data_IF_776030049800
#
_entry.id   IF_776030049800
#
_cell.length_a   1.000
_cell.length_b   1.000
_cell.length_c   1.000
_cell.angle_alpha   90.00
_cell.angle_beta   90.00
_cell.angle_gamma   90.00
#
_symmetry.space_group_name_H-M   'P 1'
#
loop_
_entity.id
_entity.type
_entity.pdbx_description
1 polymer ?
#
# COMPACT_ATOMS: atom_id res chain seq x y z
N UNK A 1 22.21 12.77 16.26
CA UNK A 1 20.71 12.96 16.51
C UNK A 1 19.98 11.35 17.08
N UNK A 2 19.17 11.81 18.57
CA UNK A 2 18.32 10.58 18.84
C UNK A 2 17.24 10.27 18.14
N UNK A 3 16.78 9.15 17.62
CA UNK A 3 16.06 8.84 17.77
C UNK A 3 15.37 7.99 19.15
N UNK A 4 14.06 8.41 19.05
CA UNK A 4 13.34 6.99 20.29
C UNK A 4 13.26 5.90 19.47
N UNK A 5 12.47 5.40 20.38
CA UNK A 5 12.17 3.95 19.91
C UNK A 5 10.88 3.75 18.97
N UNK A 6 10.01 5.05 19.51
CA UNK A 6 8.76 5.30 18.80
C UNK A 6 9.04 5.96 17.37
N UNK A 7 10.35 7.02 17.40
CA UNK A 7 10.40 7.76 15.83
C UNK A 7 10.81 6.56 15.13
N UNK A 8 11.45 5.58 15.14
CA UNK A 8 11.96 4.14 14.50
C UNK A 8 11.14 3.66 14.23
N UNK A 9 10.12 2.90 15.08
CA UNK A 9 8.46 2.44 14.51
C UNK A 9 7.77 3.20 13.71
N UNK A 10 7.57 4.59 14.06
CA UNK A 10 7.04 5.57 13.02
C UNK A 10 7.69 4.99 11.47
N UNK A 11 9.19 5.68 11.22
CA UNK A 11 10.11 5.48 10.41
C UNK A 11 9.84 3.89 9.36
N UNK A 12 9.40 2.78 10.20
CA UNK A 12 9.25 1.67 9.43
C UNK A 12 7.63 1.73 8.90
N UNK A 13 6.80 2.06 9.38
CA UNK A 13 5.21 2.69 8.84
C UNK A 13 5.64 3.50 7.42
N UNK A 14 6.21 4.74 7.65
CA UNK A 14 6.76 6.13 6.66
C UNK A 14 7.18 4.86 5.73
N UNK A 15 7.86 3.92 5.67
CA UNK A 15 8.71 3.09 4.82
C UNK A 15 7.79 2.57 3.86
N UNK A 16 6.56 1.85 4.87
CA UNK A 16 5.73 0.75 4.21
C UNK A 16 4.49 1.96 3.07
N UNK A 17 4.99 2.89 3.73
CA UNK A 17 3.38 3.79 3.23
C UNK A 17 4.37 4.40 1.62
N UNK A 18 5.48 4.62 1.92
CA UNK A 18 6.20 5.03 0.56
C UNK A 18 6.48 4.22 -0.56
N UNK A 19 6.27 2.86 -0.03
CA UNK A 19 6.48 1.69 -1.02
C UNK A 19 7.65 1.44 -0.72
N UNK A 20 8.83 1.40 -0.20
CA UNK A 20 9.87 0.75 0.12
C UNK A 20 10.18 -0.61 -0.10
N UNK A 21 10.34 -1.23 -0.56
CA UNK A 21 10.64 -3.17 -0.92
C UNK A 21 11.10 -3.60 0.17
N UNK A 22 12.39 -2.85 0.86
CA UNK A 22 13.71 -3.00 2.02
C UNK A 22 13.88 -2.06 2.13
N UNK A 23 14.26 -2.19 4.11
CA UNK A 23 14.72 -1.40 4.94
C UNK A 23 15.88 -0.37 4.34
N UNK A 24 16.43 -1.54 3.66
CA UNK A 24 17.64 -0.62 2.76
C UNK A 24 17.26 0.86 2.27
N UNK A 25 16.39 0.96 1.73
CA UNK A 25 15.66 2.22 0.82
C UNK A 25 15.31 2.89 1.69
N UNK A 26 15.25 3.11 3.13
CA UNK A 26 15.39 4.04 3.97
C UNK A 26 16.26 5.38 3.94
N UNK A 27 17.75 4.50 3.53
CA UNK A 27 18.87 5.52 3.19
C UNK A 27 18.25 6.24 2.26
N UNK A 28 17.60 6.04 0.62
CA UNK A 28 17.91 6.32 -0.21
C UNK A 28 16.58 7.01 -0.80
N UNK A 29 15.93 6.67 0.22
CA UNK A 29 13.88 7.10 -0.26
C UNK A 29 13.52 8.27 0.87
N UNK A 30 13.98 7.76 2.35
CA UNK A 30 13.25 8.41 3.14
C UNK A 30 13.89 9.38 3.64
N UNK A 31 15.12 9.43 4.00
CA UNK A 31 16.30 9.70 4.36
C UNK A 31 16.67 11.46 3.88
N UNK A 32 16.59 11.08 2.70
CA UNK A 32 16.71 12.39 2.03
C UNK A 32 16.15 13.45 1.70
N UNK A 33 14.84 12.89 2.16
CA UNK A 33 13.68 13.93 2.26
C UNK A 33 13.45 14.24 3.68
N UNK A 34 13.66 15.65 3.65
CA UNK A 34 13.54 16.36 4.80
C UNK A 34 12.39 16.71 4.99
N UNK A 35 11.40 17.32 3.73
CA UNK A 35 10.19 17.38 4.24
C UNK A 35 9.09 16.63 4.66
N UNK A 36 9.29 15.62 4.43
CA UNK A 36 8.20 14.45 4.52
C UNK A 36 8.77 13.99 6.61
N UNK A 37 10.30 14.20 6.68
CA UNK A 37 10.96 13.95 8.10
C UNK A 37 10.28 14.87 8.89
N UNK A 38 9.98 16.41 8.14
CA UNK A 38 9.38 17.27 9.11
C UNK A 38 7.43 17.36 9.18
N UNK A 39 6.97 16.95 8.46
CA UNK A 39 5.96 16.37 8.28
C UNK A 39 5.18 15.22 9.44
N UNK A 40 6.39 14.51 9.77
CA UNK A 40 5.98 13.60 11.12
C UNK A 40 6.72 14.45 11.72
N UNK A 41 7.13 15.17 12.09
CA UNK A 41 7.83 15.94 13.38
C UNK A 41 9.14 15.64 13.71
N UNK A 42 9.36 15.08 12.64
CA UNK A 42 11.06 14.50 12.72
C UNK A 42 11.94 15.73 12.59
N UNK A 43 13.24 15.73 12.75
CA UNK A 43 14.27 16.79 12.12
C UNK A 43 14.87 16.20 10.77
N UNK A 44 14.50 14.51 10.92
CA UNK A 44 15.33 13.57 9.86
C UNK A 44 15.04 12.34 9.81
N UNK A 45 15.10 11.08 9.32
CA UNK A 45 14.79 9.77 9.39
C UNK A 45 16.22 8.69 10.08
N UNK A 46 16.13 8.31 10.79
CA UNK A 46 17.15 7.12 10.98
C UNK A 46 17.78 6.75 9.88
N UNK A 47 18.65 6.31 9.99
CA UNK A 47 20.18 5.04 9.07
C UNK A 47 19.21 3.85 9.33
N UNK A 48 18.83 3.11 7.57
CA UNK A 48 18.39 2.32 7.99
C UNK A 48 19.32 0.78 9.39
N UNK A 49 20.21 1.47 9.59
CA UNK A 49 20.90 0.16 10.26
C UNK A 49 20.67 0.63 11.47
N UNK A 50 20.00 1.72 12.39
CA UNK A 50 19.11 1.93 13.14
C UNK A 50 18.17 1.54 13.26
N UNK A 51 17.32 1.74 12.58
CA UNK A 51 15.66 1.25 12.42
C UNK A 51 15.88 -0.51 12.49
N UNK A 52 16.54 -1.02 11.90
CA UNK A 52 16.82 -2.46 12.06
C UNK A 52 17.27 -3.22 13.36
N UNK A 53 18.41 -2.19 13.38
CA UNK A 53 18.75 -2.67 15.19
C UNK A 53 17.84 -2.79 16.08
N UNK A 54 16.59 -1.96 16.01
CA UNK A 54 15.65 -1.61 17.08
C UNK A 54 14.79 -2.34 16.45
N UNK A 55 14.30 -2.83 15.56
CA UNK A 55 13.15 -3.97 14.89
C UNK A 55 13.83 -5.35 15.71
N UNK A 56 15.15 -5.99 15.55
CA UNK A 56 16.06 -6.82 16.08
C UNK A 56 15.96 -7.06 17.56
N UNK A 57 15.97 -5.57 18.42
CA UNK A 57 15.72 -5.94 19.96
C UNK A 57 13.90 -5.82 20.21
N UNK A 58 12.96 -5.85 19.19
CA UNK A 58 11.60 -6.07 20.26
C UNK A 58 11.67 -7.27 20.36
N UNK A 59 10.65 -7.45 21.41
CA UNK A 59 10.72 -8.67 21.97
C UNK A 59 9.25 -8.99 21.82
N UNK A 60 8.42 -10.16 22.61
CA UNK A 60 7.05 -10.48 22.06
C UNK A 60 6.13 -9.51 23.16
N UNK A 61 6.94 -8.59 24.44
CA UNK A 61 6.06 -8.05 25.10
C UNK A 61 6.20 -6.98 24.25
N UNK A 62 6.39 -6.11 23.78
CA UNK A 62 6.75 -5.10 23.02
C UNK A 62 5.56 -5.22 21.62
N UNK A 63 5.77 -6.46 20.85
CA UNK A 63 4.64 -7.02 19.90
C UNK A 63 3.14 -6.80 19.90
N UNK A 64 2.95 -7.00 21.83
CA UNK A 64 1.73 -6.91 22.39
C UNK A 64 1.09 -5.93 22.57
N UNK A 65 1.87 -5.03 23.24
CA UNK A 65 1.91 -3.39 23.52
C UNK A 65 1.55 -2.98 22.01
N UNK A 66 2.20 -3.32 20.66
CA UNK A 66 2.00 -2.96 19.55
C UNK A 66 1.05 -2.82 19.12
N UNK A 67 0.20 -4.01 18.81
CA UNK A 67 -0.72 -5.00 18.67
C UNK A 67 -1.77 -4.06 19.63
N UNK A 68 -1.89 -4.07 20.73
CA UNK A 68 -3.07 -3.78 21.49
C UNK A 68 -3.23 -2.41 21.25
N UNK A 69 -1.67 -0.78 21.12
CA UNK A 69 -2.30 0.53 20.40
C UNK A 69 -3.02 0.51 19.01
N UNK A 70 -2.34 -0.63 18.33
CA UNK A 70 -3.06 -0.10 17.10
C UNK A 70 -4.16 -0.67 16.96
N UNK A 71 -4.21 -1.22 17.52
CA UNK A 71 -6.23 -2.27 17.89
C UNK A 71 -7.35 -0.71 18.44
N UNK A 72 -6.63 -0.41 19.68
CA UNK A 72 -6.75 1.00 20.24
C UNK A 72 -7.38 2.12 19.02
N UNK A 73 -6.07 2.33 18.05
CA UNK A 73 -6.02 3.55 17.12
C UNK A 73 -7.66 3.21 16.10
N UNK A 74 -7.03 1.84 16.04
CA UNK A 74 -8.30 1.28 14.90
C UNK A 74 -10.03 1.58 15.03
N UNK A 75 -9.80 1.05 16.74
CA UNK A 75 -11.50 0.85 17.30
C UNK A 75 -12.16 2.37 17.52
N UNK A 76 -10.90 2.95 17.80
CA UNK A 76 -11.28 4.45 17.81
C UNK A 76 -11.92 5.37 16.43
N UNK A 77 -11.09 5.25 15.45
CA UNK A 77 -11.01 6.03 14.50
C UNK A 77 -11.84 5.01 13.13
N UNK A 78 -12.25 3.64 13.40
CA UNK A 78 -13.03 2.79 11.92
C UNK A 78 -14.24 3.31 12.38
N UNK A 79 -14.75 3.64 11.15
CA UNK A 79 -15.99 3.48 10.53
C UNK A 79 -16.91 1.83 10.99
N UNK A 80 -15.87 0.81 10.86
CA UNK A 80 -16.57 -0.59 10.74
C UNK A 80 -17.01 -0.78 12.10
N UNK A 81 -16.10 -0.48 13.16
CA UNK A 81 -15.77 -0.65 14.54
C UNK A 81 -17.64 0.25 14.89
N UNK A 82 -17.55 1.38 14.47
CA UNK A 82 -18.80 2.21 14.98
C UNK A 82 -20.34 1.53 13.91
N UNK A 83 -20.01 1.13 13.38
CA UNK A 83 -21.19 0.25 12.25
C UNK A 83 -22.31 -0.30 12.80
N UNK A 84 -23.44 0.08 13.04
CA UNK A 84 -25.04 -0.54 13.48
C UNK A 84 -24.75 -2.09 12.40
N UNK A 85 -24.31 -2.87 12.78
CA UNK A 85 -24.43 -4.48 12.20
C UNK A 85 -25.41 -4.79 11.93
N UNK A 86 -26.29 -4.11 12.65
CA UNK A 86 -28.67 -4.53 11.80
C UNK A 86 -28.70 -4.04 10.78
N UNK A 87 -27.70 -2.88 9.86
CA UNK A 87 -27.79 -2.09 9.04
C UNK A 87 -26.82 -2.93 7.92
N UNK A 88 -27.03 -2.21 6.57
CA UNK A 88 -25.94 -2.71 5.36
C UNK A 88 -24.65 -2.42 5.52
N UNK A 89 -23.82 -2.80 5.45
CA UNK A 89 -22.62 -2.45 5.03
C UNK A 89 -22.01 -2.11 3.94
N UNK A 90 -22.36 -0.91 3.67
CA UNK A 90 -21.26 -0.20 2.00
C UNK A 90 -19.74 -0.51 1.69
N UNK A 91 -19.59 -1.30 1.33
CA UNK A 91 -17.81 -1.36 0.86
C UNK A 91 -17.59 -0.64 -0.83
N UNK A 92 -16.81 0.66 -0.22
CA UNK A 92 -17.07 0.83 -1.58
C UNK A 92 -15.28 0.20 -2.19
N UNK A 93 -14.94 -0.73 -3.41
CA UNK A 93 -14.53 -1.39 -3.75
C UNK A 93 -13.98 -0.87 -5.04
N UNK A 94 -12.79 -0.32 -5.43
CA UNK A 94 -12.26 0.22 -6.39
C UNK A 94 -11.97 -1.19 -7.45
N UNK A 95 -12.86 -1.37 -8.02
CA UNK A 95 -12.86 -2.82 -8.91
C UNK A 95 -12.16 -2.41 -10.44
N UNK A 96 -11.18 -0.93 -10.76
CA UNK A 96 -10.97 -0.76 -11.90
C UNK A 96 -9.63 -1.59 -12.06
N UNK A 97 -9.81 -2.31 -13.47
CA UNK A 97 -8.86 -3.43 -14.07
C UNK A 97 -7.52 -2.40 -14.15
N UNK A 98 -6.99 -2.13 -13.43
CA UNK A 98 -5.36 -1.81 -13.89
C UNK A 98 -4.80 -3.15 -14.21
N UNK A 99 -4.23 -2.67 -15.59
CA UNK A 99 -3.01 -3.51 -16.15
C UNK A 99 -1.86 -3.59 -16.14
N UNK A 100 -1.76 -4.90 -15.18
CA UNK A 100 -0.26 -5.41 -15.29
C UNK A 100 0.39 -5.33 -16.17
N UNK A 101 1.52 -5.00 -16.11
CA UNK A 101 2.61 -4.87 -17.39
C UNK A 101 3.06 -6.81 -17.54
N UNK A 102 3.47 -7.01 -18.82
CA UNK A 102 3.64 -8.81 -19.15
C UNK A 102 4.79 -9.12 -18.11
N UNK A 103 5.36 -8.24 -17.68
CA UNK A 103 6.51 -8.31 -16.80
C UNK A 103 6.73 -8.33 -15.24
N UNK A 104 5.09 -7.81 -14.96
CA UNK A 104 4.77 -7.69 -13.88
C UNK A 104 4.55 -9.05 -12.77
N UNK A 105 5.53 -9.38 -11.44
CA UNK A 105 5.85 -10.13 -10.45
C UNK A 105 4.15 -10.21 -9.88
N UNK A 106 3.97 -11.65 -10.14
CA UNK A 106 2.55 -12.57 -9.55
C UNK A 106 1.36 -12.21 -10.67
N UNK A 107 1.74 -10.95 -11.69
CA UNK A 107 0.57 -11.12 -12.86
C UNK A 107 -0.30 -12.29 -13.03
N UNK A 108 -1.15 -12.39 -12.84
CA UNK A 108 -2.31 -13.94 -13.19
C UNK A 108 -3.30 -13.11 -14.29
N UNK A 109 -3.48 -14.08 -15.32
CA UNK A 109 -4.84 -13.48 -16.55
C UNK A 109 -6.08 -13.35 -15.31
N UNK A 110 -6.06 -12.15 -14.79
CA UNK A 110 -7.60 -11.39 -14.73
C UNK A 110 -8.25 -11.45 -15.57
N UNK A 111 -10.09 -11.42 -15.38
CA UNK A 111 -10.90 -10.82 -16.05
C UNK A 111 -11.83 -9.61 -15.70
N UNK A 112 -12.26 -8.48 -17.04
CA UNK A 112 -12.82 -7.56 -16.71
C UNK A 112 -13.61 -7.68 -17.39
N UNK A 113 -14.72 -7.32 -17.38
CA UNK A 113 -16.29 -7.36 -18.36
C UNK A 113 -15.90 -6.32 -19.16
N UNK A 114 -15.98 -6.25 -20.33
CA UNK A 114 -16.32 -5.56 -21.98
C UNK A 114 -14.49 -5.17 -22.07
N UNK A 115 -13.88 -5.97 -21.59
CA UNK A 115 -12.30 -5.94 -22.11
C UNK A 115 -11.90 -7.64 -22.28
N UNK A 116 -11.63 -7.73 -24.13
CA UNK A 116 -11.13 -9.55 -24.52
C UNK A 116 -9.74 -9.35 -23.50
N UNK A 117 -10.24 -10.37 -22.71
CA UNK A 117 -8.53 -11.02 -22.50
C UNK A 117 -7.87 -11.92 -23.32
N UNK A 118 -6.92 -11.75 -24.40
CA UNK A 118 -6.45 -11.98 -25.64
C UNK A 118 -6.71 -13.83 -24.84
N UNK A 119 -7.35 -14.84 -25.68
CA UNK A 119 -7.06 -16.46 -25.87
C UNK A 119 -5.90 -16.76 -25.37
N UNK A 120 -5.22 -17.33 -24.89
CA UNK A 120 -3.57 -17.92 -24.68
C UNK A 120 -3.18 -18.01 -26.41
N UNK A 121 -2.56 -17.76 -26.58
CA UNK A 121 -2.18 -17.79 -28.45
C UNK A 121 -1.03 -16.82 -28.85
N UNK A 122 -0.04 -17.57 -28.79
CA UNK A 122 1.21 -16.99 -29.41
C UNK A 122 1.57 -15.51 -29.52
N UNK A 123 2.35 -15.08 -29.00
CA UNK A 123 2.71 -13.65 -28.99
C UNK A 123 2.86 -13.28 -30.51
N UNK A 124 2.58 -12.73 -31.15
CA UNK A 124 3.41 -11.93 -32.55
C UNK A 124 4.30 -11.03 -32.03
N UNK A 125 5.48 -11.28 -32.38
CA UNK A 125 6.13 -10.46 -32.91
C UNK A 125 6.08 -8.60 -32.98
N UNK A 126 6.04 -8.19 -32.46
CA UNK A 126 6.07 -6.40 -32.33
C UNK A 126 5.87 -5.94 -34.08
N UNK A 127 4.60 -5.92 -34.96
CA UNK A 127 4.72 -5.17 -35.90
C UNK A 127 3.99 -3.95 -35.72
N UNK A 128 4.69 -2.26 -35.69
CA UNK A 128 4.31 -1.70 -35.46
C UNK A 128 3.31 -1.09 -36.77
N UNK A 129 1.84 -1.23 -36.56
CA UNK A 129 0.94 -0.74 -36.86
C UNK A 129 0.50 0.46 -36.74
N UNK A 130 0.19 1.80 -37.28
CA UNK A 130 0.25 2.99 -36.64
C UNK A 130 -1.23 3.13 -36.87
N UNK A 131 -2.00 2.82 -35.58
CA UNK A 131 -3.40 2.79 -35.23
C UNK A 131 -3.42 3.93 -34.03
N UNK A 132 -4.47 4.85 -34.53
CA UNK A 132 -4.46 6.02 -33.60
C UNK A 132 -4.46 5.94 -32.36
N UNK A 133 -3.61 6.34 -31.25
CA UNK A 133 -4.11 6.37 -29.62
C UNK A 133 -5.30 6.34 -29.64
N UNK A 134 -6.29 5.27 -28.76
CA UNK A 134 -7.45 5.80 -28.48
C UNK A 134 -7.25 6.39 -27.11
N UNK A 135 -7.79 7.68 -26.64
CA UNK A 135 -7.65 8.42 -25.33
C UNK A 135 -8.08 7.57 -24.18
N UNK A 136 -7.15 7.67 -22.95
CA UNK A 136 -6.43 7.12 -22.04
C UNK A 136 -7.65 6.40 -21.08
N UNK A 137 -7.20 5.41 -20.27
CA UNK A 137 -8.70 4.15 -19.41
C UNK A 137 -9.11 5.27 -18.95
N UNK A 138 -10.46 5.44 -19.16
CA UNK A 138 -11.67 5.72 -18.36
C UNK A 138 -11.57 5.00 -17.12
N UNK A 139 -11.45 5.14 -16.23
CA UNK A 139 -11.76 5.24 -14.72
C UNK A 139 -13.08 4.18 -14.74
N UNK A 140 -13.29 3.22 -14.23
CA UNK A 140 -14.44 2.57 -14.41
C UNK A 140 -15.25 3.00 -12.76
N UNK A 141 -16.16 3.42 -12.69
CA UNK A 141 -16.81 4.04 -11.26
C UNK A 141 -16.76 3.29 -10.45
N UNK A 142 -16.18 3.82 -8.81
CA UNK A 142 -16.38 2.83 -8.00
C UNK A 142 -17.08 1.93 -7.85
N UNK A 143 -16.75 1.12 -7.30
CA UNK A 143 -18.43 0.14 -7.30
C UNK A 143 -18.82 0.22 -5.86
N UNK A 144 -20.05 0.83 -5.60
CA UNK A 144 -20.38 0.67 -3.58
C UNK A 144 -21.12 -0.50 -3.57
N UNK A 145 -20.85 -1.69 -3.03
CA UNK A 145 -21.64 -3.01 -2.69
C UNK A 145 -22.02 -2.60 -1.39
N UNK A 146 -23.62 -2.92 -1.01
CA UNK A 146 -24.32 -3.03 0.37
C UNK A 146 -24.15 -4.83 0.44
N UNK A 147 -23.36 -5.00 1.42
CA UNK A 147 -23.33 -6.41 1.99
C UNK A 147 -24.41 -6.41 3.36
N UNK A 148 -24.93 -7.97 3.50
CA UNK A 148 -25.40 -7.77 5.28
C UNK A 148 -25.12 -9.35 5.68
N UNK A 149 -24.21 -8.33 6.85
CA UNK A 149 -23.58 -9.52 7.76
C UNK A 149 -24.38 -10.38 8.78
#
# INVERSE_FOLDING_TARGET
MHHSPQDKLEEVLVSILAGCRHLAEINTVLRPDIQLAQSWGQSQFAEQSVVSRSLDGLTQMNLAELRAATSAIWREHSQVWQHDWRGWLWFDLDLTGLLGSPNAEGSEKGYFSGKKTPLAGNWPVFQPSVTMKPSGPRSLRAVSIAVRV
#
